data_IF_105020826474
#
_entry.id   IF_105020826474
#
_cell.length_a   1.000
_cell.length_b   1.000
_cell.length_c   1.000
_cell.angle_alpha   90.00
_cell.angle_beta   90.00
_cell.angle_gamma   90.00
#
_symmetry.space_group_name_H-M   'P 1'
#
loop_
_entity.id
_entity.type
_entity.pdbx_description
1 polymer ?
#
# COMPACT_ATOMS: atom_id res chain seq x y z
N UNK A 1 27.71 12.73 -10.29
CA UNK A 1 26.73 12.09 -10.58
C UNK A 1 25.94 11.05 -9.60
N UNK A 2 24.79 11.24 -9.30
CA UNK A 2 24.47 10.32 -7.90
C UNK A 2 23.46 9.16 -8.94
N UNK A 3 24.04 7.92 -9.09
CA UNK A 3 22.92 6.36 -9.33
C UNK A 3 22.21 6.41 -9.22
N UNK A 4 21.23 7.48 -9.62
CA UNK A 4 19.60 6.36 -9.23
C UNK A 4 19.80 4.89 -9.09
N UNK A 5 19.34 4.28 -8.18
CA UNK A 5 19.08 2.52 -8.88
C UNK A 5 17.88 2.87 -9.22
N UNK A 6 17.55 2.66 -10.28
CA UNK A 6 16.21 2.63 -11.03
C UNK A 6 15.60 0.96 -11.10
N UNK A 7 15.98 -0.24 -10.21
CA UNK A 7 16.09 -1.37 -10.23
C UNK A 7 15.11 -1.73 -9.08
N UNK A 8 14.97 -0.63 -8.31
CA UNK A 8 13.88 -1.32 -7.00
C UNK A 8 12.31 -1.28 -7.64
N UNK A 9 11.67 -2.37 -7.56
CA UNK A 9 10.27 -2.70 -7.91
C UNK A 9 9.30 -2.16 -6.88
N UNK A 10 8.75 -0.70 -6.97
CA UNK A 10 8.11 -0.32 -5.87
C UNK A 10 7.09 -1.25 -4.82
N UNK A 11 7.60 -0.68 -3.59
CA UNK A 11 7.01 -1.72 -3.05
C UNK A 11 5.95 -1.16 -2.28
N UNK A 12 4.78 -1.87 -1.73
CA UNK A 12 3.62 -1.93 -0.53
C UNK A 12 4.00 -2.31 0.99
N UNK A 13 4.01 -1.65 1.68
CA UNK A 13 4.25 -1.73 2.88
C UNK A 13 3.10 -1.75 3.49
N UNK A 14 2.29 -2.88 4.08
CA UNK A 14 1.05 -2.40 4.96
C UNK A 14 0.80 -3.42 6.17
N UNK A 15 0.18 -2.41 7.33
CA UNK A 15 0.37 -2.71 8.81
C UNK A 15 -1.58 -2.99 8.42
N UNK A 16 -1.74 -4.19 8.62
CA UNK A 16 -3.56 -5.04 8.84
C UNK A 16 -3.11 -5.60 10.46
N UNK A 17 -4.40 -5.48 10.89
CA UNK A 17 -4.61 -5.84 11.88
C UNK A 17 -3.48 -6.47 12.85
N UNK A 18 -2.56 -5.54 13.30
CA UNK A 18 -0.98 -5.78 13.91
C UNK A 18 -0.50 -6.24 13.34
N UNK A 19 -0.50 -6.96 11.73
CA UNK A 19 0.46 -7.57 11.10
C UNK A 19 1.31 -6.50 10.11
N UNK A 20 2.64 -6.69 10.02
CA UNK A 20 2.99 -5.99 8.84
C UNK A 20 3.00 -6.70 7.56
N UNK A 21 2.85 -6.28 6.17
CA UNK A 21 3.48 -6.81 5.41
C UNK A 21 3.63 -6.16 4.33
N UNK A 22 4.79 -6.74 3.43
CA UNK A 22 5.76 -5.95 2.42
C UNK A 22 5.45 -6.67 0.85
N UNK A 23 5.12 -6.11 0.11
CA UNK A 23 4.29 -6.38 -1.11
C UNK A 23 4.67 -5.66 -2.04
N UNK A 24 5.13 -6.20 -3.12
CA UNK A 24 5.77 -5.91 -4.64
C UNK A 24 4.36 -5.29 -5.18
N UNK A 25 5.16 -3.96 -5.74
CA UNK A 25 3.57 -3.04 -6.25
C UNK A 25 3.13 -3.94 -8.00
N UNK A 26 3.80 -4.94 -8.68
CA UNK A 26 3.93 -5.52 -9.55
C UNK A 26 2.79 -6.68 -9.18
N UNK A 27 2.94 -7.38 -7.68
CA UNK A 27 1.96 -8.55 -7.36
C UNK A 27 0.92 -8.26 -7.36
N UNK A 28 0.05 -7.01 -6.71
CA UNK A 28 -1.16 -6.61 -6.49
C UNK A 28 -1.77 -6.01 -8.25
N UNK A 29 -1.23 -6.22 -8.99
CA UNK A 29 -1.04 -5.33 -10.54
C UNK A 29 -1.69 -4.28 -10.75
N UNK A 30 -1.32 -3.40 -9.56
CA UNK A 30 -1.75 -1.99 -9.52
C UNK A 30 -1.32 -1.11 -10.62
N UNK A 31 -2.06 -0.34 -11.15
CA UNK A 31 -1.65 1.04 -12.04
C UNK A 31 0.01 1.63 -11.43
N UNK A 32 0.57 2.10 -12.30
CA UNK A 32 1.64 3.12 -11.75
C UNK A 32 1.34 4.16 -10.52
N UNK A 33 0.53 4.72 -10.91
CA UNK A 33 -0.19 5.41 -10.27
C UNK A 33 -1.84 4.73 -9.74
N UNK A 34 -1.87 4.02 -9.05
CA UNK A 34 -2.94 3.25 -8.14
C UNK A 34 -3.52 4.63 -7.71
N UNK A 35 -5.36 4.89 -7.35
CA UNK A 35 -5.93 5.61 -6.97
C UNK A 35 -5.98 4.80 -5.22
N UNK A 36 -6.72 5.77 -4.69
CA UNK A 36 -6.96 5.21 -3.21
C UNK A 36 -7.64 3.71 -3.08
N UNK A 37 -8.71 4.46 -3.86
CA UNK A 37 -9.81 2.92 -4.10
C UNK A 37 -8.80 1.77 -4.28
N UNK A 38 -8.45 1.97 -5.95
CA UNK A 38 -8.01 0.87 -6.61
C UNK A 38 -6.89 0.33 -5.42
N UNK A 39 -6.46 1.00 -4.22
CA UNK A 39 -4.88 0.17 -3.32
C UNK A 39 -6.16 -0.58 -2.41
N UNK A 40 -6.66 0.24 -2.18
CA UNK A 40 -8.01 -0.27 -0.67
C UNK A 40 -8.80 -1.49 -1.23
N UNK A 41 -9.39 -2.22 -2.66
CA UNK A 41 -10.15 -2.94 -3.33
C UNK A 41 -8.69 -4.04 -3.50
N UNK A 42 -7.46 -4.04 -3.85
CA UNK A 42 -6.85 -4.87 -4.03
C UNK A 42 -6.54 -5.32 -2.86
N UNK A 43 -6.42 -4.46 -1.84
CA UNK A 43 -5.76 -5.32 -0.38
C UNK A 43 -7.05 -5.67 0.08
N UNK A 44 -8.21 -5.55 0.04
CA UNK A 44 -9.53 -6.38 0.59
C UNK A 44 -9.84 -7.11 0.05
N UNK A 45 -9.21 -7.50 -1.39
CA UNK A 45 -9.22 -9.19 -2.17
C UNK A 45 -7.87 -9.65 -1.24
N UNK A 46 -6.59 -9.37 -1.41
CA UNK A 46 -5.73 -10.30 -0.84
C UNK A 46 -6.15 -10.23 0.63
N UNK A 47 -6.09 -9.72 1.21
CA UNK A 47 -6.68 -10.09 3.12
C UNK A 47 -8.32 -11.09 2.86
N UNK A 48 -8.72 -11.47 1.94
CA UNK A 48 -10.11 -12.12 1.72
C UNK A 48 -11.20 -11.15 2.90
N UNK A 49 -10.68 -9.55 3.04
CA UNK A 49 -11.28 -8.84 4.09
C UNK A 49 -12.65 -8.11 3.15
N UNK A 50 -14.05 -7.80 3.68
CA UNK A 50 -14.58 -6.04 3.55
C UNK A 50 -13.95 -5.46 3.25
N UNK A 51 -14.39 -4.16 2.16
CA UNK A 51 -13.61 -3.25 1.58
C UNK A 51 -13.85 -1.93 3.26
N UNK A 52 -14.79 -2.02 3.94
CA UNK A 52 -15.34 -1.26 4.46
C UNK A 52 -14.21 -1.46 5.92
N UNK A 53 -13.42 -2.71 5.94
CA UNK A 53 -12.26 -2.81 7.01
C UNK A 53 -11.33 -1.69 6.64
N UNK A 54 -10.96 -1.48 4.86
CA UNK A 54 -9.38 -0.30 5.30
C UNK A 54 -10.12 0.60 5.27
N UNK A 55 -11.51 1.31 4.97
CA UNK A 55 -12.38 2.43 4.81
C UNK A 55 -10.92 3.57 6.06
N UNK A 56 -10.76 3.43 7.73
CA UNK A 56 -10.11 3.65 8.26
C UNK A 56 -8.32 4.00 7.86
N UNK A 57 -7.95 3.41 7.22
CA UNK A 57 -6.76 3.00 6.79
C UNK A 57 -6.18 3.87 5.63
N UNK A 58 -5.06 4.96 6.04
CA UNK A 58 -3.99 5.85 5.32
C UNK A 58 -3.59 5.39 4.58
N UNK A 59 -3.20 5.96 2.96
CA UNK A 59 -2.69 5.31 2.31
C UNK A 59 -1.61 6.62 1.72
N UNK A 60 0.02 6.37 2.41
CA UNK A 60 1.22 7.45 2.16
C UNK A 60 2.01 6.66 1.01
N UNK A 61 2.14 7.90 0.31
CA UNK A 61 2.63 7.60 -1.23
C UNK A 61 4.37 8.39 -0.84
N UNK A 62 5.27 7.98 -1.60
CA UNK A 62 6.61 8.01 -1.75
C UNK A 62 7.05 8.53 -2.76
N UNK A 63 8.05 9.37 -3.10
CA UNK A 63 8.42 9.99 -3.90
C UNK A 63 9.35 8.73 -5.21
N UNK A 64 9.58 7.77 -4.50
CA UNK A 64 10.13 6.75 -4.91
C UNK A 64 9.06 5.54 -5.71
N UNK A 65 8.12 5.68 -5.47
CA UNK A 65 6.88 4.69 -5.74
C UNK A 65 6.17 4.12 -4.86
N UNK A 66 7.01 3.84 -3.61
CA UNK A 66 6.66 3.12 -2.56
C UNK A 66 5.14 3.08 -1.93
N UNK A 67 4.67 2.56 -1.39
CA UNK A 67 3.24 2.83 -0.73
C UNK A 67 3.21 2.50 0.60
N UNK A 68 2.70 3.06 2.01
CA UNK A 68 2.67 2.73 2.70
C UNK A 68 1.14 2.82 3.22
N UNK A 69 0.19 1.31 3.83
CA UNK A 69 -0.96 1.63 4.33
C UNK A 69 -0.96 1.20 5.71
N UNK A 70 -1.46 1.86 6.31
CA UNK A 70 -1.69 1.60 7.53
C UNK A 70 -2.55 2.61 8.27
N UNK A 71 -3.77 1.75 9.57
CA UNK A 71 -4.45 2.87 10.14
C UNK A 71 -4.31 3.89 10.55
N UNK A 72 -5.42 4.93 10.59
CA UNK A 72 -5.38 5.95 10.85
C UNK A 72 -5.26 5.95 12.33
N UNK A 73 -4.27 6.89 12.94
CA UNK A 73 -3.77 6.92 14.30
C UNK A 73 -5.06 7.68 14.73
N UNK A 74 -5.82 7.09 15.80
CA UNK A 74 -7.07 7.17 16.31
C UNK A 74 -6.05 7.74 17.15
N UNK A 75 -5.89 8.80 17.97
CA UNK A 75 -5.85 9.20 19.21
C UNK A 75 -7.14 9.69 20.17
N UNK A 76 -7.20 9.07 21.39
CA UNK A 76 -8.44 9.13 21.99
C UNK A 76 -7.97 9.92 23.19
#
# INVERSE_FOLDING_TARGET
MIAINVNQTPRVHVRFEGHSYDFNAAEFNLNPQPSDAEVRLALAMFFEAPLNRLAPYVIERHGNGNLTVRPEAVFG
#
